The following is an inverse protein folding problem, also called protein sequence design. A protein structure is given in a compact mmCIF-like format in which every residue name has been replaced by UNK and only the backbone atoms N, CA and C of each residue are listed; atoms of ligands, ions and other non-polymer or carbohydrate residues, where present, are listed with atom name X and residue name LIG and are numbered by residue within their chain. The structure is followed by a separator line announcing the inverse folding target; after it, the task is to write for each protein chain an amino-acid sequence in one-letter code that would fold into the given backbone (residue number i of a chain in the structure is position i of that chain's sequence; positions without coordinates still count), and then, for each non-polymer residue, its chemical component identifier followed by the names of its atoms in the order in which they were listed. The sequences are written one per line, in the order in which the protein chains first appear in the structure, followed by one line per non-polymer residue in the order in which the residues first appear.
data_IF_650134686646
#
_entry.id   IF_650134686646
#
_cell.length_a   1.000
_cell.length_b   1.000
_cell.length_c   1.000
_cell.angle_alpha   90.00
_cell.angle_beta   90.00
_cell.angle_gamma   90.00
#
_symmetry.space_group_name_H-M   'P 1'
#
loop_
_entity.id
_entity.type
_entity.pdbx_description
1 polymer ?
#
# COMPACT_ATOMS: atom_id res chain seq x y z
N UNK A 1 -6.72 -3.16 30.63
CA UNK A 1 -5.50 -2.98 30.02
C UNK A 1 -5.48 -2.26 28.53
N UNK A 2 -4.84 -2.06 27.99
CA UNK A 2 -5.03 -1.34 26.36
C UNK A 2 -3.81 -2.17 25.83
N UNK A 3 -3.77 -1.88 24.61
CA UNK A 3 -2.99 -2.47 23.51
C UNK A 3 -3.26 -1.67 22.06
N UNK A 4 -1.97 -1.43 21.04
CA UNK A 4 -2.20 -0.52 20.65
C UNK A 4 -0.75 -1.08 19.37
N UNK A 5 -1.30 -1.36 17.87
CA UNK A 5 -1.19 -1.73 17.14
C UNK A 5 -1.25 -1.05 15.92
N UNK A 6 0.02 -0.34 15.02
CA UNK A 6 -0.44 0.70 14.43
C UNK A 6 0.89 0.49 13.09
N UNK A 7 0.35 0.53 11.97
CA UNK A 7 1.20 0.48 10.62
C UNK A 7 1.14 1.85 9.80
N UNK A 8 2.06 2.70 9.30
CA UNK A 8 2.41 3.55 8.93
C UNK A 8 3.11 2.90 7.48
N UNK A 9 2.47 3.29 6.40
CA UNK A 9 3.31 3.04 5.17
C UNK A 9 3.67 4.39 4.18
N UNK A 10 4.63 4.45 3.28
CA UNK A 10 4.31 5.31 2.29
C UNK A 10 5.39 4.65 1.61
N UNK A 11 4.41 4.74 0.31
CA UNK A 11 5.35 3.82 -0.93
C UNK A 11 4.66 4.27 -2.36
N UNK A 12 4.46 3.34 -3.25
CA UNK A 12 4.06 3.32 -4.81
C UNK A 12 3.45 2.16 -4.93
N UNK A 13 2.23 2.62 -5.38
CA UNK A 13 1.27 1.31 -6.35
C UNK A 13 2.31 0.15 -6.93
N UNK A 14 2.03 -0.46 -7.08
CA UNK A 14 2.87 -1.85 -8.01
C UNK A 14 1.79 -2.23 -9.37
N UNK A 15 0.18 -1.89 -9.16
CA UNK A 15 -0.28 -2.03 -10.12
C UNK A 15 -1.64 -1.06 -9.50
N UNK A 16 -2.77 -1.33 -10.64
CA UNK A 16 -4.19 -0.62 -10.19
C UNK A 16 -4.63 -1.25 -9.12
N UNK A 17 -5.34 -0.86 -8.34
CA UNK A 17 -6.37 -1.69 -7.58
C UNK A 17 -7.40 -2.28 -8.08
N UNK A 18 -7.31 -3.68 -7.24
CA UNK A 18 -8.72 -4.37 -7.97
C UNK A 18 -9.99 -4.25 -7.06
N UNK A 19 -10.97 -3.88 -7.54
CA UNK A 19 -11.97 -3.57 -6.55
C UNK A 19 -12.90 -4.98 -6.69
N UNK A 20 -13.26 -5.06 -5.60
CA UNK A 20 -14.26 -6.51 -5.36
C UNK A 20 -15.48 -5.66 -4.75
N UNK A 21 -17.54 -6.60 -5.04
CA UNK A 21 -17.87 -5.91 -4.19
C UNK A 21 -18.73 -7.42 -3.30
N UNK A 22 -18.69 -7.36 -1.96
CA UNK A 22 -19.00 -8.14 -1.19
C UNK A 22 -21.00 -8.42 -1.72
N UNK A 23 -21.43 -9.47 -0.96
CA UNK A 23 -22.70 -9.75 -1.11
C UNK A 23 -23.83 -8.93 -0.61
N UNK A 24 -22.99 -8.00 0.84
CA UNK A 24 -24.02 -6.54 0.75
C UNK A 24 -24.17 -5.81 0.47
N UNK A 25 -22.88 -5.57 -0.71
CA UNK A 25 -22.68 -4.30 -1.85
C UNK A 25 -21.71 -3.63 -1.43
N UNK A 26 -20.66 -4.06 -0.33
CA UNK A 26 -19.65 -2.87 -0.05
C UNK A 26 -18.43 -3.11 -0.42
N UNK A 27 -17.56 -1.90 -1.19
CA UNK A 27 -16.68 -2.29 -2.21
C UNK A 27 -15.75 -2.76 -0.75
N UNK A 28 -14.38 -3.37 -1.79
CA UNK A 28 -13.22 -3.57 -1.52
C UNK A 28 -11.93 -4.02 -2.26
N UNK A 29 -11.11 -2.71 -1.96
CA UNK A 29 -10.05 -2.60 -2.52
C UNK A 29 -8.82 -3.30 -2.31
N UNK A 30 -8.14 -4.01 -3.02
CA UNK A 30 -6.95 -4.65 -2.59
C UNK A 30 -5.72 -3.79 -4.30
N UNK A 31 -4.43 -4.06 -3.21
CA UNK A 31 -3.37 -3.34 -4.27
C UNK A 31 -1.88 -3.55 -3.56
N UNK A 32 -0.99 -4.03 -4.02
CA UNK A 32 0.23 -3.79 -3.36
C UNK A 32 0.73 -2.30 -3.71
N UNK A 33 1.47 -2.27 -2.50
CA UNK A 33 2.61 -1.41 -2.18
C UNK A 33 3.64 -1.59 -1.37
N UNK A 34 5.02 -0.99 -3.01
CA UNK A 34 6.11 -1.06 -2.50
C UNK A 34 6.73 -0.10 -1.63
N UNK A 35 7.59 -0.33 -0.76
CA UNK A 35 8.57 0.28 0.31
C UNK A 35 9.39 0.11 0.01
N UNK A 36 10.90 0.97 -0.69
CA UNK A 36 12.15 1.16 -0.74
C UNK A 36 13.04 1.58 0.17
N UNK A 37 14.03 0.94 0.77
CA UNK A 37 15.23 1.35 1.36
C UNK A 37 16.56 1.60 -0.14
N UNK A 38 16.87 2.74 0.51
CA UNK A 38 18.35 2.73 -0.34
C UNK A 38 19.49 2.90 0.79
N UNK A 39 20.77 2.47 0.98
CA UNK A 39 21.71 2.29 1.27
C UNK A 39 22.58 2.04 0.90
N UNK A 40 23.89 3.12 1.45
CA UNK A 40 25.45 2.54 1.09
C UNK A 40 26.19 1.71 2.08
N UNK A 41 26.47 0.65 1.71
CA UNK A 41 27.20 -0.64 2.25
C UNK A 41 28.55 0.31 2.73
N UNK A 42 29.36 -0.61 3.61
CA UNK A 42 30.81 -0.41 3.73
C UNK A 42 31.62 -0.46 2.87
N UNK A 43 31.39 -0.91 1.82
CA UNK A 43 32.19 -1.19 0.70
C UNK A 43 32.05 0.22 -0.63
N UNK A 44 31.48 1.09 -0.04
CA UNK A 44 30.45 2.39 -1.09
C UNK A 44 29.92 1.91 -2.25
N UNK A 45 29.36 0.79 -1.79
CA UNK A 45 28.65 0.50 -3.21
C UNK A 45 26.95 0.59 -2.77
N UNK A 46 26.48 0.83 -3.42
CA UNK A 46 24.82 1.39 -3.47
C UNK A 46 23.94 -0.18 -3.37
N UNK A 47 23.33 -0.03 -2.40
CA UNK A 47 22.27 -1.00 -2.44
C UNK A 47 20.88 -0.50 -1.57
N UNK A 48 19.83 -1.39 -2.19
CA UNK A 48 18.30 -1.38 -2.23
C UNK A 48 17.32 -2.53 -2.24
N UNK A 49 16.46 -1.82 -1.10
CA UNK A 49 15.83 -2.96 -0.84
C UNK A 49 14.66 -2.77 -0.46
N UNK A 50 13.36 -3.89 -1.53
CA UNK A 50 12.13 -3.44 -1.90
C UNK A 50 11.34 -4.17 -0.80
N UNK A 51 10.23 -4.03 0.16
CA UNK A 51 9.00 -4.74 0.38
C UNK A 51 8.14 -4.50 -0.25
N UNK A 52 7.19 -5.76 -0.54
CA UNK A 52 5.97 -5.60 -0.88
C UNK A 52 4.59 -6.06 0.22
N UNK A 53 3.51 -5.04 0.51
CA UNK A 53 2.74 -4.95 1.03
C UNK A 53 1.13 -4.95 0.06
N UNK A 54 0.52 -6.40 0.96
CA UNK A 54 -0.51 -6.45 0.41
C UNK A 54 -1.98 -4.90 1.71
N UNK A 55 -2.50 -4.52 0.69
CA UNK A 55 -3.14 -3.88 1.20
C UNK A 55 -4.54 -3.93 0.54
N UNK A 56 -5.77 -3.64 2.11
CA UNK A 56 -6.83 -4.00 1.56
C UNK A 56 -7.51 -2.82 2.34
N UNK A 57 -8.65 -1.82 1.27
CA UNK A 57 -9.51 -1.02 2.01
C UNK A 57 -10.75 -1.52 2.06
N UNK A 58 -11.65 -0.68 2.28
CA UNK A 58 -13.59 -0.86 2.83
C UNK A 58 -13.96 0.44 1.97
N UNK A 59 -15.13 0.22 2.02
CA UNK A 59 -16.15 0.79 1.92
C UNK A 59 -15.66 2.26 1.43
N UNK A 60 -15.56 3.40 1.65
CA UNK A 60 -15.44 4.41 1.43
C UNK A 60 -13.93 4.85 1.12
N UNK A 61 -12.78 4.14 1.87
CA UNK A 61 -11.50 4.22 1.25
C UNK A 61 -10.91 3.57 0.04
N UNK A 62 -12.37 2.49 -0.22
CA UNK A 62 -12.27 1.45 -1.41
C UNK A 62 -12.81 2.65 -2.80
N UNK A 63 -13.71 3.18 -2.62
CA UNK A 63 -14.16 3.78 -3.55
C UNK A 63 -13.04 5.26 -3.54
N UNK A 64 -12.64 5.76 -2.56
CA UNK A 64 -10.85 6.45 -3.48
C UNK A 64 -9.97 5.64 -3.97
N UNK A 65 -9.75 4.39 -3.41
CA UNK A 65 -8.49 3.75 -4.17
C UNK A 65 -8.94 3.56 -5.24
N UNK A 66 -10.57 3.64 -5.69
CA UNK A 66 -11.14 3.48 -7.36
C UNK A 66 -10.85 4.36 -7.88
N UNK A 67 -10.99 5.63 -6.97
CA UNK A 67 -10.92 6.66 -7.70
C UNK A 67 -10.07 7.30 -8.42
N UNK A 68 -9.18 7.40 -7.28
CA UNK A 68 -7.67 8.20 -7.59
C UNK A 68 -6.21 7.75 -7.78
N UNK A 69 -6.64 6.03 -7.30
CA UNK A 69 -5.00 5.35 -7.08
C UNK A 69 -4.71 5.06 -8.21
N UNK A 70 -3.71 4.60 -8.51
CA UNK A 70 -3.28 4.05 -9.91
C UNK A 70 -1.47 3.41 -10.10
N UNK A 71 -1.66 2.33 -10.86
CA UNK A 71 0.06 2.05 -10.76
C UNK A 71 0.90 3.03 -10.70
N UNK A 72 2.04 3.01 -9.95
CA UNK A 72 3.30 3.56 -9.78
C UNK A 72 2.81 5.10 -8.75
N UNK A 73 1.53 5.25 -8.27
CA UNK A 73 1.24 6.45 -7.84
C UNK A 73 1.63 6.16 -6.24
N UNK A 74 2.13 7.68 -5.61
CA UNK A 74 2.74 7.15 -4.03
C UNK A 74 1.45 7.73 -3.49
N UNK A 75 1.58 7.03 -2.14
CA UNK A 75 0.63 7.37 -1.15
C UNK A 75 0.84 6.78 0.07
N UNK A 76 0.41 7.69 0.83
CA UNK A 76 0.39 7.33 2.49
C UNK A 76 -0.57 6.52 2.99
N UNK A 77 -0.29 5.33 3.89
CA UNK A 77 -1.25 4.35 4.44
C UNK A 77 -1.08 4.55 6.13
N UNK A 78 -2.02 4.41 6.29
CA UNK A 78 -2.13 4.58 7.98
C UNK A 78 -2.97 3.68 8.65
#
# INVERSE_FOLDING_TARGET
MGSLNKVMLIGNLGRDPEIRYTQAGSAVANFSLATTDRWTDRQGQRQERTEWHDIVAFDRLADLAQNYLKKGKSVFIE
#
